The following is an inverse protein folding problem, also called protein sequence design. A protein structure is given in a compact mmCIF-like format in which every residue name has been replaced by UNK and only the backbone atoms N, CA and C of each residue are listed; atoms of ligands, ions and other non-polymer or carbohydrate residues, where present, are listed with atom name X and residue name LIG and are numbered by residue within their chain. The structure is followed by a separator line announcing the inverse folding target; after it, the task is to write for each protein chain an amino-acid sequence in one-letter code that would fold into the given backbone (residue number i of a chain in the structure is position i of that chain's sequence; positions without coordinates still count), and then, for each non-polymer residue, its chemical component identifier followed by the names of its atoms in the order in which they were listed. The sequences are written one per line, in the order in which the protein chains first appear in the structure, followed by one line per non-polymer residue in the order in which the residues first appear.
data_IF_022932848954
#
_entry.id   IF_022932848954
#
_cell.length_a   1.000
_cell.length_b   1.000
_cell.length_c   1.000
_cell.angle_alpha   90.00
_cell.angle_beta   90.00
_cell.angle_gamma   90.00
#
_symmetry.space_group_name_H-M   'P 1'
#
loop_
_entity.id
_entity.type
_entity.pdbx_description
1 polymer ?
#
# COMPACT_ATOMS: atom_id res chain seq x y z
N UNK A 1 -6.03 9.40 -10.51
CA UNK A 1 -5.86 8.47 -11.21
C UNK A 1 -4.74 7.12 -10.46
N UNK A 2 -5.22 5.96 -10.38
CA UNK A 2 -3.71 4.98 -9.70
C UNK A 2 -4.06 3.79 -10.84
N UNK A 3 -2.72 4.24 -11.73
CA UNK A 3 -2.72 3.50 -12.94
C UNK A 3 -2.00 2.40 -12.29
N UNK A 4 -1.92 1.07 -13.09
CA UNK A 4 -1.19 -0.26 -13.23
C UNK A 4 -0.74 -0.52 -11.67
N UNK A 5 -1.28 0.11 -10.39
CA UNK A 5 -1.43 -0.43 -8.94
C UNK A 5 -0.08 -1.85 -8.85
N UNK A 6 0.81 -1.55 -8.02
CA UNK A 6 1.15 -2.51 -7.47
C UNK A 6 1.89 -3.48 -8.05
N UNK A 7 2.80 -2.81 -9.12
CA UNK A 7 3.90 -3.23 -10.23
C UNK A 7 4.62 -3.57 -9.43
N UNK A 8 5.56 -3.51 -8.16
CA UNK A 8 6.75 -4.17 -7.92
C UNK A 8 6.20 -5.42 -7.10
N UNK A 9 4.83 -6.09 -7.12
CA UNK A 9 4.16 -7.43 -6.93
C UNK A 9 4.90 -8.20 -8.26
N UNK A 10 4.06 -9.66 -7.90
CA UNK A 10 3.97 -10.85 -8.63
C UNK A 10 2.98 -11.20 -9.53
N UNK A 11 1.73 -10.74 -9.01
CA UNK A 11 0.71 -11.13 -9.71
C UNK A 11 -0.08 -10.68 -10.72
N UNK A 12 0.13 -9.51 -11.22
CA UNK A 12 -0.54 -8.76 -11.85
C UNK A 12 0.12 -8.59 -13.61
N UNK A 13 -0.78 -8.57 -14.59
CA UNK A 13 0.02 -8.99 -15.69
C UNK A 13 1.07 -7.55 -16.12
N UNK A 14 1.19 -6.73 -15.35
CA UNK A 14 1.89 -5.50 -15.75
C UNK A 14 3.12 -5.88 -14.24
N UNK A 15 3.08 -6.68 -13.55
CA UNK A 15 4.13 -7.02 -12.40
C UNK A 15 5.14 -6.51 -13.04
N UNK A 16 6.43 -6.68 -12.23
CA UNK A 16 7.95 -6.69 -12.50
C UNK A 16 8.54 -6.84 -14.11
N UNK A 17 7.88 -5.35 -14.15
CA UNK A 17 8.34 -5.24 -16.08
C UNK A 17 9.02 -3.37 -16.11
N UNK A 18 9.51 -3.06 -14.90
CA UNK A 18 9.67 -1.84 -14.67
C UNK A 18 10.25 -0.82 -16.01
N UNK A 19 10.52 -1.56 -17.15
CA UNK A 19 10.68 -0.59 -18.32
C UNK A 19 9.78 -0.20 -18.73
N UNK A 20 8.61 -0.95 -19.43
CA UNK A 20 7.52 -0.84 -20.05
C UNK A 20 6.44 -0.20 -19.23
N UNK A 21 6.61 -0.85 -17.79
CA UNK A 21 6.12 0.00 -16.54
C UNK A 21 5.84 1.50 -16.82
N UNK A 22 7.58 2.17 -16.80
CA UNK A 22 7.45 3.58 -16.91
C UNK A 22 7.24 4.02 -17.89
N UNK A 23 7.55 3.65 -19.03
CA UNK A 23 6.97 3.96 -20.72
C UNK A 23 5.86 4.00 -20.30
N UNK A 24 4.65 3.15 -19.82
CA UNK A 24 2.94 3.21 -19.80
C UNK A 24 2.86 4.33 -19.31
N UNK A 25 3.42 4.34 -17.85
CA UNK A 25 3.02 5.17 -17.36
C UNK A 25 2.65 6.72 -17.83
N UNK A 26 4.36 7.29 -18.03
CA UNK A 26 4.66 8.29 -18.55
C UNK A 26 3.58 8.84 -19.69
N UNK A 27 3.09 7.86 -20.99
CA UNK A 27 1.81 8.11 -21.49
C UNK A 27 0.62 8.29 -21.19
N UNK A 28 0.43 7.52 -20.27
CA UNK A 28 -0.74 8.24 -19.16
C UNK A 28 -0.73 9.61 -18.63
N UNK A 29 0.08 9.50 -18.08
CA UNK A 29 0.57 10.61 -17.46
C UNK A 29 0.16 11.98 -18.03
N UNK A 30 1.31 11.84 -19.59
CA UNK A 30 0.71 13.06 -20.41
C UNK A 30 -0.46 13.10 -21.07
N UNK A 31 -0.71 12.43 -21.28
CA UNK A 31 -2.28 12.65 -21.60
C UNK A 31 -3.41 12.87 -20.42
N UNK A 32 -3.23 12.49 -19.07
CA UNK A 32 -4.25 12.93 -18.29
C UNK A 32 -4.08 14.09 -17.52
N UNK A 33 -2.32 15.22 -17.68
CA UNK A 33 -1.98 16.26 -17.74
C UNK A 33 -2.68 17.08 -18.95
N UNK A 34 -2.60 16.54 -19.80
CA UNK A 34 -3.12 17.30 -20.95
C UNK A 34 -4.52 17.44 -21.47
N UNK A 35 -5.35 16.33 -21.43
CA UNK A 35 -7.13 16.42 -21.36
C UNK A 35 -7.98 16.12 -20.50
N UNK A 36 -7.07 16.24 -19.09
CA UNK A 36 -7.65 15.89 -17.35
C UNK A 36 -7.47 16.46 -16.58
N UNK A 37 -7.38 17.95 -16.47
CA UNK A 37 -6.92 18.83 -15.52
C UNK A 37 -7.09 19.02 -14.05
N UNK A 38 -8.85 18.48 -13.94
CA UNK A 38 -8.81 18.34 -12.90
C UNK A 38 -8.94 16.74 -12.24
N UNK A 39 -7.86 15.89 -12.81
CA UNK A 39 -6.71 14.39 -12.51
C UNK A 39 -5.68 14.78 -11.86
N UNK A 40 -5.38 13.87 -11.27
CA UNK A 40 -4.06 13.89 -10.93
C UNK A 40 -3.91 12.32 -10.97
N UNK A 41 -2.15 12.05 -11.23
CA UNK A 41 -1.63 10.69 -11.49
C UNK A 41 -1.00 10.55 -10.68
N UNK A 42 -1.10 9.24 -9.51
CA UNK A 42 -0.95 8.16 -8.09
C UNK A 42 0.11 7.33 -8.97
N UNK A 43 1.52 7.55 -8.19
CA UNK A 43 2.36 6.38 -8.70
C UNK A 43 2.23 5.23 -7.00
N UNK A 44 1.91 4.28 -7.00
CA UNK A 44 1.53 3.40 -6.02
C UNK A 44 1.66 2.13 -5.55
N UNK A 45 2.99 1.58 -5.08
CA UNK A 45 3.62 0.21 -5.00
C UNK A 45 2.38 -0.62 -4.10
N UNK A 46 3.09 -1.81 -4.16
CA UNK A 46 2.47 -2.86 -2.28
C UNK A 46 3.61 -2.30 -1.52
N UNK A 47 3.76 -2.19 -0.28
CA UNK A 47 4.47 -2.55 0.49
C UNK A 47 5.44 -3.30 0.28
N UNK A 48 6.98 -3.16 0.56
CA UNK A 48 7.57 -4.36 0.20
C UNK A 48 7.97 -5.26 1.00
N UNK A 49 7.30 -5.45 2.16
CA UNK A 49 7.83 -6.68 2.93
C UNK A 49 7.41 -7.99 2.17
N UNK A 50 8.09 -8.96 2.13
CA UNK A 50 8.10 -10.07 1.20
C UNK A 50 8.63 -9.82 -0.87
N UNK A 51 8.77 -9.03 -1.00
CA UNK A 51 9.94 -8.93 -2.03
C UNK A 51 11.14 -9.77 -2.10
N UNK A 52 11.29 -10.81 -3.29
CA UNK A 52 10.33 -10.40 -4.93
C UNK A 52 9.72 -11.03 -5.02
N UNK A 53 8.54 -11.20 -3.58
CA UNK A 53 7.25 -12.29 -3.86
C UNK A 53 7.78 -13.31 -5.25
N UNK A 54 8.57 -14.19 -4.72
CA UNK A 54 8.90 -15.41 -5.53
C UNK A 54 7.73 -16.02 -5.78
N UNK A 55 7.50 -17.06 -6.83
CA UNK A 55 6.52 -17.67 -7.29
C UNK A 55 5.18 -17.27 -7.76
N UNK A 56 5.25 -16.17 -7.69
CA UNK A 56 3.84 -15.35 -8.87
C UNK A 56 3.88 -15.50 -9.69
N UNK A 57 2.63 -15.48 -10.52
CA UNK A 57 2.70 -15.55 -12.12
C UNK A 57 3.19 -14.79 -13.10
N UNK A 58 3.90 -13.33 -12.54
CA UNK A 58 4.47 -12.52 -13.77
C UNK A 58 6.00 -12.32 -12.69
N UNK A 59 6.48 -13.03 -11.94
CA UNK A 59 7.79 -13.32 -11.82
C UNK A 59 8.57 -13.03 -12.74
N UNK A 60 9.62 -11.93 -12.98
CA UNK A 60 10.80 -11.48 -13.55
C UNK A 60 11.71 -12.65 -13.82
N UNK A 61 12.15 -12.91 -14.67
CA UNK A 61 13.45 -14.21 -14.77
C UNK A 61 14.55 -13.89 -14.26
N UNK A 62 15.66 -14.74 -14.03
CA UNK A 62 16.92 -14.36 -14.33
C UNK A 62 17.63 -14.55 -15.86
N UNK A 63 18.56 -13.09 -15.92
CA UNK A 63 19.12 -13.42 -18.10
C UNK A 63 17.98 -12.40 -18.54
N UNK A 64 16.38 -12.10 -17.69
CA UNK A 64 15.49 -11.18 -18.59
C UNK A 64 16.48 -9.75 -18.37
N UNK A 65 15.70 -8.66 -19.05
CA UNK A 65 16.15 -7.45 -18.99
C UNK A 65 15.10 -6.79 -17.62
N UNK A 66 14.28 -7.19 -17.36
CA UNK A 66 13.68 -7.05 -16.46
C UNK A 66 14.15 -7.02 -14.79
N UNK A 67 14.56 -8.16 -15.05
CA UNK A 67 15.45 -8.91 -13.65
C UNK A 67 16.80 -8.62 -13.47
N UNK A 68 17.34 -8.06 -14.45
CA UNK A 68 18.41 -7.12 -14.80
C UNK A 68 17.92 -5.50 -14.27
N UNK A 69 16.82 -5.16 -14.28
CA UNK A 69 16.45 -4.13 -13.99
C UNK A 69 16.29 -3.84 -12.32
N UNK A 70 15.58 -4.91 -11.30
CA UNK A 70 15.25 -5.00 -11.16
C UNK A 70 16.37 -5.75 -9.44
N UNK A 71 17.63 -6.22 -10.28
CA UNK A 71 18.67 -6.43 -9.13
C UNK A 71 19.53 -4.92 -9.05
N UNK A 72 18.95 -4.20 -8.10
CA UNK A 72 19.53 -3.02 -7.81
C UNK A 72 20.88 -3.18 -7.37
N UNK A 73 21.19 -4.23 -6.65
CA UNK A 73 22.85 -4.37 -5.78
C UNK A 73 23.99 -5.51 -6.87
N UNK A 74 23.17 -5.55 -8.04
CA UNK A 74 24.08 -6.18 -8.74
C UNK A 74 24.94 -7.68 -8.52
N UNK A 75 24.08 -8.64 -7.70
CA UNK A 75 24.60 -9.65 -7.11
C UNK A 75 23.83 -10.85 -7.76
N UNK A 76 23.34 -10.98 -8.80
CA UNK A 76 22.51 -11.39 -9.49
C UNK A 76 21.37 -12.13 -8.73
N UNK A 77 20.73 -11.67 -8.01
CA UNK A 77 19.90 -12.77 -6.57
C UNK A 77 19.08 -11.18 -6.52
N UNK A 78 17.60 -11.78 -7.02
CA UNK A 78 16.60 -10.68 -6.33
C UNK A 78 16.43 -10.94 -4.80
N UNK A 79 16.37 -10.22 -3.76
CA UNK A 79 16.71 -10.07 -2.55
C UNK A 79 15.87 -8.96 -2.26
N UNK A 80 15.18 -8.86 -0.95
CA UNK A 80 14.90 -7.53 0.08
C UNK A 80 16.11 -6.59 -0.02
N UNK A 81 17.52 -6.96 -0.33
CA UNK A 81 18.24 -5.96 -0.29
C UNK A 81 18.54 -5.01 -2.00
N UNK A 82 17.51 -5.28 -2.64
CA UNK A 82 17.08 -4.78 -3.56
C UNK A 82 15.95 -3.49 -3.28
N UNK A 83 16.23 -2.67 -3.79
CA UNK A 83 15.16 -1.53 -3.99
C UNK A 83 13.58 -1.88 -4.63
N UNK A 84 12.68 -2.18 -3.30
CA UNK A 84 11.59 -2.59 -4.36
C UNK A 84 10.49 -1.64 -4.41
N UNK A 85 11.06 -0.25 -4.70
CA UNK A 85 10.27 0.76 -5.30
C UNK A 85 10.75 1.28 -6.56
N UNK A 86 12.40 1.39 -6.26
CA UNK A 86 12.66 2.63 -7.02
C UNK A 86 13.21 2.49 -8.90
N UNK A 87 13.18 1.14 -9.07
CA UNK A 87 13.00 0.70 -10.11
C UNK A 87 11.53 0.96 -11.22
N UNK A 88 10.58 1.69 -10.34
CA UNK A 88 9.34 1.87 -11.14
C UNK A 88 8.98 3.22 -10.91
N UNK A 89 9.70 3.93 -10.58
CA UNK A 89 9.57 5.49 -10.47
C UNK A 89 9.69 5.99 -11.71
N UNK A 90 8.65 6.80 -11.96
CA UNK A 90 8.76 7.08 -13.25
C UNK A 90 9.16 8.58 -13.75
N UNK A 91 9.58 9.20 -12.63
CA UNK A 91 10.25 10.24 -12.67
C UNK A 91 8.69 11.74 -12.40
N UNK A 92 9.11 12.99 -11.25
CA UNK A 92 8.64 13.99 -10.94
C UNK A 92 7.65 14.12 -11.77
N UNK A 93 7.76 14.29 -12.94
CA UNK A 93 6.86 14.91 -13.90
C UNK A 93 5.88 14.39 -14.00
N UNK A 94 5.60 13.50 -14.46
CA UNK A 94 4.49 11.95 -14.64
C UNK A 94 3.97 11.75 -12.90
N UNK A 95 4.45 12.29 -11.28
CA UNK A 95 3.60 11.79 -10.73
C UNK A 95 3.49 13.16 -9.66
N UNK A 96 1.91 12.89 -9.43
CA UNK A 96 0.95 13.80 -8.80
C UNK A 96 1.10 14.01 -6.88
N UNK A 97 0.85 12.21 -7.29
CA UNK A 97 1.17 12.04 -5.66
C UNK A 97 1.67 10.40 -5.87
N UNK A 98 2.46 10.10 -4.30
CA UNK A 98 2.42 8.71 -4.49
C UNK A 98 1.93 8.30 -3.51
N UNK A 99 2.08 6.81 -3.22
CA UNK A 99 0.97 5.98 -2.60
C UNK A 99 1.22 4.68 -1.95
N UNK A 100 0.82 3.94 -1.43
CA UNK A 100 1.48 2.46 -0.78
C UNK A 100 0.40 2.09 -0.65
N UNK A 101 -0.14 0.80 -0.88
CA UNK A 101 -0.77 -0.80 -0.14
C UNK A 101 -0.37 -0.95 1.05
N UNK A 102 -0.80 -0.86 1.50
CA UNK A 102 -0.20 -1.54 2.95
C UNK A 102 -1.38 -1.92 4.19
N UNK A 103 -1.43 -3.27 4.77
CA UNK A 103 -2.30 -3.88 5.56
C UNK A 103 -2.07 -4.10 6.32
N UNK A 104 -2.33 -4.47 7.65
CA UNK A 104 -2.42 -5.70 8.50
C UNK A 104 -3.06 -7.13 7.94
N UNK A 105 -1.91 -8.06 7.68
CA UNK A 105 -2.18 -9.70 7.14
C UNK A 105 -2.29 -10.30 8.61
N UNK A 106 -1.81 -9.92 9.94
CA UNK A 106 -1.35 -10.35 11.03
C UNK A 106 0.24 -10.42 11.17
N UNK A 107 0.50 -11.70 12.09
CA UNK A 107 2.20 -11.35 12.52
C UNK A 107 3.09 -12.17 11.78
N UNK A 108 2.09 -13.60 11.15
CA UNK A 108 3.18 -14.67 10.25
C UNK A 108 2.88 -15.43 8.90
N UNK A 109 3.50 -15.24 8.30
CA UNK A 109 3.01 -16.46 7.21
C UNK A 109 3.35 -17.87 7.07
N UNK A 110 2.37 -18.92 6.87
CA UNK A 110 1.15 -18.28 6.10
C UNK A 110 -0.08 -17.60 6.94
N UNK A 111 -0.67 -16.50 6.15
CA UNK A 111 -1.21 -15.68 6.65
C UNK A 111 -3.11 -16.60 7.14
N UNK A 112 -3.65 -15.92 8.28
CA UNK A 112 -4.90 -16.49 8.22
C UNK A 112 -5.22 -16.52 9.73
N UNK A 113 -4.36 -16.10 10.95
CA UNK A 113 -4.51 -16.15 12.11
C UNK A 113 -5.00 -14.86 12.43
N UNK A 114 -6.01 -14.60 12.82
CA UNK A 114 -6.31 -13.39 13.89
C UNK A 114 -5.41 -12.62 14.78
N UNK A 115 -4.58 -11.91 14.58
CA UNK A 115 -3.79 -11.34 15.27
C UNK A 115 -3.72 -9.72 15.71
N UNK A 116 -3.59 -9.66 16.72
CA UNK A 116 -3.68 -7.67 16.70
C UNK A 116 -2.22 -7.31 15.82
N UNK A 117 -2.07 -6.39 15.69
CA UNK A 117 -1.10 -5.41 15.02
C UNK A 117 -0.04 -4.62 15.76
N UNK A 118 0.94 -4.86 15.82
CA UNK A 118 2.36 -4.35 17.05
C UNK A 118 1.89 -2.85 17.07
N UNK A 119 2.04 -2.26 17.97
CA UNK A 119 2.23 -1.30 18.01
C UNK A 119 2.99 -0.30 17.61
N UNK A 120 2.88 0.94 16.88
CA UNK A 120 3.93 1.63 15.23
C UNK A 120 4.19 0.76 14.35
N UNK A 121 3.23 -0.86 14.15
CA UNK A 121 3.00 -1.43 13.02
C UNK A 121 3.28 -0.31 11.84
N UNK A 122 2.09 0.22 11.55
CA UNK A 122 1.66 1.50 10.32
C UNK A 122 2.79 2.18 10.24
N UNK A 123 3.66 3.09 10.84
CA UNK A 123 4.57 3.99 11.11
C UNK A 123 5.88 3.02 10.58
N UNK A 124 6.23 1.98 11.11
CA UNK A 124 7.40 1.12 11.06
C UNK A 124 7.57 0.49 9.40
N UNK A 125 6.56 -0.03 8.91
CA UNK A 125 6.68 -0.37 6.98
C UNK A 125 6.18 0.86 6.57
N UNK A 126 6.01 2.09 6.74
CA UNK A 126 6.11 3.37 6.38
C UNK A 126 7.46 3.82 5.97
N UNK A 127 8.03 3.30 7.14
CA UNK A 127 9.32 4.10 7.31
C UNK A 127 10.51 3.25 6.92
N UNK A 128 10.21 2.19 6.66
CA UNK A 128 11.17 1.01 6.07
C UNK A 128 12.42 0.32 7.05
N UNK A 129 11.31 0.56 8.79
CA UNK A 129 11.95 -0.24 9.92
C UNK A 129 11.30 -0.85 10.59
N UNK A 130 10.18 -1.82 10.02
CA UNK A 130 9.80 -2.29 10.69
C UNK A 130 10.38 -4.22 10.72
N UNK A 131 10.52 -4.04 12.24
CA UNK A 131 11.30 -5.41 12.68
C UNK A 131 10.29 -6.22 13.70
N UNK A 132 9.34 -7.37 13.71
CA UNK A 132 8.59 -7.61 14.51
C UNK A 132 8.04 -9.36 14.21
N UNK A 133 7.07 -9.49 14.24
CA UNK A 133 6.45 -10.78 14.21
C UNK A 133 6.65 -11.46 12.91
N UNK A 134 6.18 -10.15 11.96
CA UNK A 134 6.47 -10.83 10.27
C UNK A 134 7.94 -10.46 9.85
N UNK A 135 8.53 -10.74 10.49
CA UNK A 135 10.43 -10.57 10.20
C UNK A 135 10.87 -9.03 10.46
N UNK A 136 12.11 -8.89 9.99
CA UNK A 136 12.63 -7.76 9.69
C UNK A 136 12.87 -7.29 8.35
N UNK A 137 12.11 -6.25 7.98
CA UNK A 137 11.74 -5.82 6.58
C UNK A 137 12.78 -4.40 7.16
N UNK A 138 13.43 -3.91 7.57
CA UNK A 138 14.85 -2.74 7.58
C UNK A 138 15.47 -2.62 6.77
N UNK A 139 15.47 -3.08 5.47
CA UNK A 139 15.71 -2.71 4.91
C UNK A 139 15.43 -2.19 3.54
N UNK A 140 14.41 -2.40 3.48
CA UNK A 140 13.04 -1.19 2.97
C UNK A 140 13.51 -0.28 2.66
N UNK A 141 13.27 0.72 1.63
CA UNK A 141 13.49 2.23 1.33
C UNK A 141 12.38 3.14 2.18
N UNK A 142 12.79 3.87 3.38
CA UNK A 142 11.90 4.93 3.97
C UNK A 142 11.35 5.47 3.07
N UNK A 143 10.02 5.04 2.29
CA UNK A 143 8.91 5.25 1.38
C UNK A 143 8.65 6.77 1.44
N UNK A 144 8.09 7.09 2.62
CA UNK A 144 7.96 8.50 3.07
C UNK A 144 8.79 9.64 3.40
N UNK A 145 9.99 9.32 3.59
CA UNK A 145 11.34 10.28 3.49
C UNK A 145 11.44 10.23 1.94
N UNK A 146 11.65 9.56 1.15
CA UNK A 146 12.30 9.80 -0.47
C UNK A 146 10.94 9.72 -1.30
N UNK A 147 9.92 9.45 -1.13
CA UNK A 147 8.45 9.49 -1.82
C UNK A 147 8.06 10.70 -1.58
N UNK A 148 7.58 10.66 -0.20
CA UNK A 148 6.96 12.05 -0.05
C UNK A 148 7.88 13.81 0.42
N UNK A 149 8.50 13.23 1.13
CA UNK A 149 9.64 14.82 1.65
C UNK A 149 10.07 14.98 0.42
N UNK A 150 11.05 14.59 -0.09
CA UNK A 150 12.40 14.66 -1.08
C UNK A 150 11.70 14.84 -2.30
N UNK A 151 11.03 14.20 -2.83
CA UNK A 151 10.33 14.25 -4.46
C UNK A 151 9.00 15.28 -3.94
N UNK A 152 8.82 15.88 -2.61
CA UNK A 152 7.96 16.82 -2.50
C UNK A 152 6.36 16.50 -3.03
N UNK A 153 6.06 14.94 -2.72
CA UNK A 153 4.67 14.66 -3.06
C UNK A 153 3.93 14.36 -2.35
N UNK A 154 2.31 14.62 -2.03
CA UNK A 154 1.28 14.42 -1.01
C UNK A 154 1.49 13.17 -1.29
N UNK A 155 1.52 11.95 0.47
CA UNK A 155 1.59 10.52 0.33
C UNK A 155 0.13 9.95 0.07
N UNK A 156 -0.51 9.35 -0.16
CA UNK A 156 -1.20 8.43 0.00
C UNK A 156 -1.53 6.81 0.71
N UNK A 157 -2.48 6.37 1.38
CA UNK A 157 -2.33 4.93 1.42
C UNK A 157 -3.84 4.71 0.44
N UNK A 158 -3.31 4.69 -0.40
CA UNK A 158 -4.51 4.23 -1.03
C UNK A 158 -5.59 3.11 -1.06
N UNK A 159 -4.78 1.96 -0.03
CA UNK A 159 -5.24 0.55 0.50
C UNK A 159 -4.75 0.07 1.54
N UNK A 160 -5.70 0.32 2.50
CA UNK A 160 -5.50 -0.39 3.87
C UNK A 160 -6.58 -0.85 4.84
N UNK A 161 -6.45 -2.23 5.19
CA UNK A 161 -7.59 -3.02 6.16
C UNK A 161 -6.48 -3.78 6.95
N UNK A 162 -7.33 -4.02 8.06
CA UNK A 162 -6.94 -5.22 8.70
C UNK A 162 -7.35 -6.83 8.72
N UNK A 163 -6.47 -7.70 8.40
CA UNK A 163 -7.30 -8.98 8.32
C UNK A 163 -7.91 -9.25 9.57
N UNK A 164 -9.47 -10.15 9.23
CA UNK A 164 -10.11 -10.54 9.91
C UNK A 164 -10.78 -12.24 9.35
N UNK A 165 -9.69 -13.42 9.81
CA UNK A 165 -10.71 -14.53 8.97
C UNK A 165 -11.71 -14.68 10.49
N UNK A 166 -13.22 -14.46 9.62
CA UNK A 166 -14.19 -15.50 10.85
C UNK A 166 -13.80 -16.94 11.04
N UNK A 167 -14.27 -17.60 12.29
CA UNK A 167 -14.41 -18.78 12.49
C UNK A 167 -12.77 -19.32 12.42
N UNK A 168 -11.54 -18.42 12.64
CA UNK A 168 -10.73 -19.38 12.79
C UNK A 168 -9.89 -18.24 14.41
N UNK A 169 -9.35 -18.74 14.67
CA UNK A 169 -9.24 -18.84 16.35
C UNK A 169 -8.04 -17.39 16.66
N UNK A 170 -8.13 -16.97 17.89
CA UNK A 170 -7.22 -15.18 17.34
C UNK A 170 -7.99 -14.26 18.04
N UNK A 171 -7.13 -13.00 17.85
CA UNK A 171 -8.05 -12.30 18.60
C UNK A 171 -9.15 -11.54 17.92
N UNK A 172 -9.57 -10.81 18.49
CA UNK A 172 -11.38 -10.32 18.52
C UNK A 172 -11.18 -9.32 17.44
N UNK A 173 -12.11 -9.70 16.33
CA UNK A 173 -12.41 -8.55 15.11
C UNK A 173 -12.07 -7.29 15.41
N UNK A 174 -13.11 -7.01 16.26
CA UNK A 174 -13.11 -5.08 16.80
C UNK A 174 -11.76 -5.01 17.50
N UNK A 175 -11.14 -5.57 18.02
CA UNK A 175 -9.63 -5.37 18.56
C UNK A 175 -8.58 -4.98 17.60
N UNK A 176 -8.64 -6.18 16.79
CA UNK A 176 -7.49 -5.77 15.67
C UNK A 176 -8.18 -4.89 14.74
N UNK A 177 -9.23 -4.66 14.19
CA UNK A 177 -9.16 -3.44 12.98
C UNK A 177 -9.50 -2.21 14.12
N UNK A 178 -9.82 -2.08 15.17
CA UNK A 178 -9.52 -1.02 16.56
C UNK A 178 -7.81 -0.48 16.59
N UNK A 179 -7.27 -1.76 16.71
CA UNK A 179 -5.81 -1.64 16.81
C UNK A 179 -5.24 -0.98 15.35
N UNK A 180 -5.64 -1.58 14.69
CA UNK A 180 -5.10 -0.88 13.27
C UNK A 180 -5.54 1.03 12.79
N UNK A 181 -7.01 1.29 13.13
CA UNK A 181 -7.21 2.34 12.67
C UNK A 181 -7.06 3.39 13.74
N UNK A 182 -6.51 3.32 14.70
CA UNK A 182 -5.97 3.87 15.73
C UNK A 182 -4.36 4.17 15.44
N UNK A 183 -3.78 3.59 14.76
CA UNK A 183 -2.24 3.92 14.40
C UNK A 183 -2.56 4.57 13.15
N UNK A 184 -3.40 4.52 12.36
CA UNK A 184 -3.77 5.21 10.98
C UNK A 184 -3.88 6.67 11.62
N UNK A 185 -4.89 7.08 12.61
CA UNK A 185 -5.56 8.00 12.55
C UNK A 185 -5.15 8.62 14.08
N UNK A 186 -4.26 7.82 14.52
CA UNK A 186 -3.52 9.27 15.64
C UNK A 186 -3.21 10.52 15.62
N UNK A 187 -3.55 11.85 16.61
CA UNK A 187 -2.80 12.55 16.49
C UNK A 187 -0.93 12.73 15.97
N UNK A 188 0.08 11.20 16.40
CA UNK A 188 1.08 11.12 16.38
C UNK A 188 1.26 10.60 14.92
N UNK A 189 0.62 10.49 14.73
CA UNK A 189 0.64 10.09 12.94
C UNK A 189 0.29 11.06 12.14
N UNK A 190 -0.25 11.74 12.58
CA UNK A 190 -0.87 13.22 11.79
C UNK A 190 0.30 14.31 11.77
N UNK A 191 0.81 14.45 12.92
CA UNK A 191 1.80 15.23 13.76
C UNK A 191 3.03 14.65 12.85
N UNK A 192 3.74 13.32 12.94
CA UNK A 192 4.61 12.80 12.36
C UNK A 192 4.75 12.69 10.83
N UNK A 193 3.35 12.63 9.98
CA UNK A 193 3.45 12.17 8.56
C UNK A 193 2.78 13.18 7.87
N UNK A 194 3.02 15.15 7.72
CA UNK A 194 2.14 16.01 7.29
C UNK A 194 2.01 15.57 5.55
N UNK A 195 2.85 15.04 4.74
CA UNK A 195 2.48 14.85 3.64
C UNK A 195 1.39 13.91 3.61
N UNK A 196 1.48 12.78 4.52
CA UNK A 196 -0.05 12.00 4.43
C UNK A 196 -1.20 12.73 4.14
N UNK A 197 -1.70 12.44 3.07
CA UNK A 197 -3.13 13.12 2.67
C UNK A 197 -4.47 12.57 2.40
N UNK A 198 -4.09 11.40 2.11
CA UNK A 198 -4.90 10.27 1.92
C UNK A 198 -5.11 9.06 2.77
N UNK A 199 -6.22 8.69 3.51
CA UNK A 199 -5.67 6.98 3.53
C UNK A 199 -7.47 5.98 3.07
N UNK A 200 -7.29 5.43 2.45
CA UNK A 200 -8.74 4.75 1.70
C UNK A 200 -8.79 3.06 2.52
N UNK A 201 -10.14 2.79 3.13
CA UNK A 201 -10.23 1.39 3.73
C UNK A 201 -10.68 0.85 2.91
N UNK A 202 -10.09 -0.67 3.05
CA UNK A 202 -10.43 -1.41 1.84
C UNK A 202 -11.74 -2.24 2.40
N UNK A 203 -13.01 -1.80 1.90
CA UNK A 203 -14.08 -2.27 2.76
C UNK A 203 -14.50 -3.11 1.50
N UNK A 204 -13.98 -4.50 1.61
CA UNK A 204 -14.11 -5.75 0.91
C UNK A 204 -14.54 -7.04 1.78
N UNK A 205 -15.45 -8.25 1.81
CA UNK A 205 -15.44 -9.15 2.62
C UNK A 205 -15.07 -10.39 1.41
N UNK A 206 -14.75 -11.31 1.31
CA UNK A 206 -13.75 -11.95 0.30
C UNK A 206 -13.15 -13.25 0.85
N UNK A 207 -13.31 -14.22 -0.72
CA UNK A 207 -12.23 -15.06 -0.64
C UNK A 207 -10.73 -14.46 -0.89
N UNK A 208 -9.51 -14.91 0.25
CA UNK A 208 -8.89 -14.68 -0.47
C UNK A 208 -7.63 -15.92 -0.41
N UNK A 209 -6.88 -15.73 -1.31
CA UNK A 209 -6.00 -17.26 -1.96
C UNK A 209 -5.12 -17.23 -0.67
N UNK A 210 -4.41 -16.28 -0.21
CA UNK A 210 -3.13 -16.20 0.59
C UNK A 210 -3.52 -17.01 2.03
N UNK A 211 -5.03 -16.84 2.02
CA UNK A 211 -5.38 -17.43 3.74
C UNK A 211 -6.40 -18.30 3.02
N UNK A 212 -6.57 -18.96 1.60
CA UNK A 212 -7.53 -19.94 1.52
C UNK A 212 -8.71 -20.03 2.34
N UNK A 213 -9.06 -19.05 2.35
CA UNK A 213 -10.27 -19.00 3.15
C UNK A 213 -11.04 -17.45 3.03
N UNK A 214 -12.11 -17.30 3.65
CA UNK A 214 -12.90 -15.78 3.59
C UNK A 214 -11.98 -14.93 4.33
N UNK A 215 -11.82 -13.65 4.51
CA UNK A 215 -11.19 -12.39 5.24
C UNK A 215 -12.33 -11.53 5.06
N UNK A 216 -12.80 -11.02 6.44
CA UNK A 216 -13.66 -9.80 6.53
C UNK A 216 -12.42 -8.60 6.49
N UNK A 217 -12.75 -7.99 5.80
CA UNK A 217 -11.88 -6.35 5.57
C UNK A 217 -12.72 -5.57 6.13
N UNK A 218 -14.00 -5.46 6.33
CA UNK A 218 -15.04 -4.70 6.56
C UNK A 218 -14.92 -3.48 7.81
N UNK A 219 -15.44 -2.44 7.61
CA UNK A 219 -15.24 -1.71 8.99
C UNK A 219 -16.82 -1.52 9.03
N UNK A 220 -17.92 -1.22 8.01
CA UNK A 220 -19.36 -1.11 8.00
C UNK A 220 -20.03 -2.09 7.96
N UNK A 221 -19.71 -3.55 8.11
CA UNK A 221 -20.96 -4.37 7.85
C UNK A 221 -21.51 -4.96 9.49
N UNK A 222 -20.49 -4.81 10.07
CA UNK A 222 -21.16 -5.11 11.64
C UNK A 222 -21.49 -3.48 12.47
N UNK A 223 -22.44 -3.32 12.90
CA UNK A 223 -22.60 -2.02 13.53
C UNK A 223 -21.83 -1.37 14.31
N UNK A 224 -21.65 -2.41 15.65
CA UNK A 224 -20.65 -2.48 16.59
C UNK A 224 -19.39 -1.62 15.92
N UNK A 225 -18.69 -2.27 15.01
CA UNK A 225 -17.76 -2.01 14.92
C UNK A 225 -17.42 -0.71 13.77
N UNK A 226 -18.80 -0.52 13.20
CA UNK A 226 -19.14 1.09 12.59
C UNK A 226 -19.05 2.12 13.27
N UNK A 227 -20.27 1.67 14.32
CA UNK A 227 -20.14 2.74 15.72
C UNK A 227 -18.82 3.29 16.30
N UNK A 228 -17.88 2.12 16.57
CA UNK A 228 -16.64 2.32 17.28
C UNK A 228 -15.65 2.72 16.20
N UNK A 229 -16.04 2.72 14.66
CA UNK A 229 -15.00 3.80 13.71
C UNK A 229 -15.43 5.18 13.77
N UNK A 230 -16.62 5.10 13.20
CA UNK A 230 -17.02 6.42 13.09
C UNK A 230 -17.02 7.25 14.46
N UNK A 231 -17.08 6.89 15.72
CA UNK A 231 -16.41 7.71 16.94
C UNK A 231 -15.04 7.79 17.22
N UNK A 232 -14.45 7.22 16.30
CA UNK A 232 -13.17 6.91 16.54
C UNK A 232 -12.62 8.07 15.27
N UNK A 233 -12.83 8.71 14.38
CA UNK A 233 -12.56 9.43 13.20
C UNK A 233 -12.14 11.13 13.87
N UNK A 234 -11.12 11.26 13.86
CA UNK A 234 -10.61 12.39 14.11
C UNK A 234 -11.28 13.86 13.58
N UNK A 235 -11.48 14.38 14.79
CA UNK A 235 -12.12 16.14 13.84
C UNK A 235 -10.89 16.65 12.56
N UNK A 236 -9.77 16.20 12.40
CA UNK A 236 -9.04 16.94 11.32
C UNK A 236 -9.48 15.81 10.11
N UNK A 237 -10.12 15.08 9.69
CA UNK A 237 -10.19 14.45 8.56
C UNK A 237 -11.17 15.16 7.54
N UNK A 238 -10.75 15.63 6.71
CA UNK A 238 -11.73 15.73 5.59
C UNK A 238 -12.57 14.98 4.81
N UNK A 239 -13.65 15.23 4.97
CA UNK A 239 -14.57 14.33 3.97
C UNK A 239 -14.23 14.92 2.62
N UNK A 240 -14.23 14.00 2.21
CA UNK A 240 -14.65 14.83 -0.16
C UNK A 240 -16.01 15.54 0.46
N UNK A 241 -16.42 16.56 -0.74
CA UNK A 241 -17.37 17.47 -0.93
C UNK A 241 -18.64 16.51 -0.77
N UNK A 242 -19.82 16.81 -0.60
CA UNK A 242 -21.01 16.48 -0.64
C UNK A 242 -21.15 16.79 -1.91
N UNK A 243 -21.18 17.63 -2.90
CA UNK A 243 -21.02 17.86 -4.34
C UNK A 243 -20.51 16.82 -5.38
N UNK A 244 -21.87 15.95 -5.97
CA UNK A 244 -21.52 15.00 -7.43
C UNK A 244 -20.80 15.53 -8.20
N UNK A 245 -19.19 14.47 -8.58
CA UNK A 245 -18.23 14.62 -9.10
C UNK A 245 -19.38 14.51 -10.83
N UNK A 246 -19.89 15.74 -11.31
CA UNK A 246 -20.67 15.43 -12.60
C UNK A 246 -19.05 16.24 -13.43
N UNK A 247 -18.25 15.65 -14.27
CA UNK A 247 -17.92 16.48 -15.47
C UNK A 247 -18.54 17.83 -15.85
N UNK A 248 -18.18 19.10 -15.99
CA UNK A 248 -18.39 19.92 -16.63
C UNK A 248 -18.75 20.15 -17.76
N UNK A 249 -19.52 19.80 -18.82
CA UNK A 249 -19.75 19.29 -20.57
C UNK A 249 -19.57 21.15 -20.93
#
# INVERSE_FOLDING_TARGET
MRFAHEMNGSWYAWSQQPQEYIAAYRTIADAVHTHAPGSAMMWAPNYGGGYPFAGGTYEAKPGTADFLALDTNGDGTLTMQDDAYAPYYPGDEAVDWVGMSLYHWGAKYPWGENELPEPGKFTDQLTGTYNGANGDDSLLPDFYTVYGVDHGKPVAIPETAALYAPGVGGDQELAIKQAWWNQLFSPETHARFPQLKMVNWFEWDKTEVEVKGRVDWTITNTPAIREAFTTALPDWLRYGPDKTCRPQH
#
